data_IF_660629530362
#
_entry.id   IF_660629530362
#
_cell.length_a   1.000
_cell.length_b   1.000
_cell.length_c   1.000
_cell.angle_alpha   90.00
_cell.angle_beta   90.00
_cell.angle_gamma   90.00
#
_symmetry.space_group_name_H-M   'P 1'
#
loop_
_entity.id
_entity.type
_entity.pdbx_description
1 polymer ?
#
# COMPACT_ATOMS: atom_id res chain seq x y z
N UNK A 1 -3.28 10.30 22.28
CA UNK A 1 -1.80 9.52 23.63
C UNK A 1 -0.86 8.26 22.87
N UNK A 2 -1.20 7.51 22.40
CA UNK A 2 -1.05 6.48 22.19
C UNK A 2 0.13 6.51 21.17
N UNK A 3 -0.10 7.05 20.14
CA UNK A 3 0.93 7.42 18.85
C UNK A 3 1.37 8.13 19.10
N UNK A 4 1.28 9.65 20.01
CA UNK A 4 2.44 10.49 20.36
C UNK A 4 3.34 9.44 21.36
N UNK A 5 3.20 8.74 22.29
CA UNK A 5 3.99 7.49 23.14
C UNK A 5 4.80 7.09 22.23
N UNK A 6 4.47 6.02 21.29
CA UNK A 6 5.55 6.03 19.83
C UNK A 6 5.93 6.27 19.53
N UNK A 7 5.80 7.59 18.92
CA UNK A 7 6.38 8.79 18.34
C UNK A 7 7.99 9.18 19.02
N UNK A 8 7.64 9.60 20.37
CA UNK A 8 8.82 9.93 21.22
C UNK A 8 9.43 8.84 21.36
N UNK A 9 9.23 7.37 21.27
CA UNK A 9 10.28 6.10 21.49
C UNK A 9 10.74 5.96 20.53
N UNK A 10 11.17 7.06 19.02
CA UNK A 10 11.50 6.68 18.17
C UNK A 10 12.27 7.98 17.63
N UNK A 11 13.54 7.48 17.45
CA UNK A 11 14.44 8.91 17.40
C UNK A 11 14.29 9.45 16.27
N UNK A 12 13.58 10.85 16.10
CA UNK A 12 13.96 12.11 15.23
C UNK A 12 12.45 11.73 14.29
N UNK A 13 11.31 11.04 14.79
CA UNK A 13 10.43 10.34 14.26
C UNK A 13 9.78 12.17 13.99
N UNK A 14 9.23 12.49 13.03
CA UNK A 14 8.50 13.87 12.23
C UNK A 14 7.46 13.64 12.27
N UNK A 15 6.66 12.81 11.68
CA UNK A 15 5.59 12.07 11.35
C UNK A 15 5.14 10.94 11.86
N UNK A 16 3.48 10.79 12.64
CA UNK A 16 2.97 9.45 12.69
C UNK A 16 1.66 9.50 12.12
N UNK A 17 0.70 9.03 11.39
CA UNK A 17 -0.83 8.66 11.54
C UNK A 17 -1.31 7.09 11.71
N UNK A 18 -2.31 7.47 11.90
CA UNK A 18 -3.10 6.08 12.58
C UNK A 18 -4.86 6.53 12.03
N UNK A 19 -5.38 4.98 11.31
CA UNK A 19 -6.60 5.65 10.71
C UNK A 19 -6.94 3.74 11.35
N UNK A 20 -8.28 4.11 11.66
CA UNK A 20 -9.15 2.87 11.93
C UNK A 20 -10.12 3.19 11.24
N UNK A 21 -10.71 2.17 10.61
CA UNK A 21 -11.93 1.47 9.37
C UNK A 21 -12.85 0.96 9.61
N UNK A 22 -13.81 0.76 9.71
CA UNK A 22 -15.02 -0.52 9.96
C UNK A 22 -15.10 -1.04 8.48
N UNK A 23 -15.17 -2.33 8.25
CA UNK A 23 -14.86 -3.51 7.18
C UNK A 23 -15.86 -3.13 6.31
N UNK A 24 -16.99 -3.32 7.27
CA UNK A 24 -18.24 -3.78 6.47
C UNK A 24 -19.04 -2.51 5.95
N UNK A 25 -18.47 -1.44 6.59
CA UNK A 25 -19.34 0.25 6.15
C UNK A 25 -18.45 1.34 5.41
N UNK A 26 -16.77 0.45 5.22
CA UNK A 26 -15.91 2.02 4.99
C UNK A 26 -15.83 3.15 6.35
N UNK A 27 -16.57 3.03 7.02
CA UNK A 27 -17.01 4.04 7.81
C UNK A 27 -15.07 4.69 8.26
N UNK A 28 -14.58 5.40 8.64
CA UNK A 28 -13.85 6.14 9.09
C UNK A 28 -13.74 6.34 10.68
N UNK A 29 -13.78 5.71 11.56
CA UNK A 29 -13.60 5.55 12.94
C UNK A 29 -13.33 6.41 13.67
N UNK A 30 -11.92 6.78 13.42
CA UNK A 30 -11.25 7.47 13.93
C UNK A 30 -9.15 7.63 12.75
N UNK A 31 -9.19 8.63 12.54
CA UNK A 31 -8.07 9.21 12.21
C UNK A 31 -7.23 10.39 12.94
N UNK A 32 -5.99 10.30 13.19
CA UNK A 32 -5.03 10.66 13.76
C UNK A 32 -3.29 11.11 12.59
N UNK A 33 -3.43 12.15 12.65
CA UNK A 33 -2.28 13.07 12.36
C UNK A 33 -0.95 13.59 13.48
N UNK A 34 -0.27 13.15 13.82
CA UNK A 34 0.70 13.87 14.53
C UNK A 34 1.89 13.73 13.81
N UNK A 35 2.69 15.97 14.02
CA UNK A 35 3.59 16.46 13.52
C UNK A 35 4.48 16.86 14.70
N UNK A 36 5.46 16.79 14.76
CA UNK A 36 6.65 17.23 15.04
C UNK A 36 6.99 18.54 15.03
N UNK A 37 6.54 19.36 16.16
CA UNK A 37 6.44 21.08 16.00
C UNK A 37 8.38 21.46 16.05
N UNK A 38 8.69 22.66 15.67
CA UNK A 38 9.76 23.17 16.28
C UNK A 38 9.98 23.30 17.76
N UNK A 39 8.97 23.56 18.96
CA UNK A 39 9.35 23.53 19.90
C UNK A 39 9.36 21.66 20.93
N UNK A 40 9.69 20.67 19.71
CA UNK A 40 9.90 19.63 20.07
C UNK A 40 8.22 18.64 20.21
N UNK A 41 7.07 19.85 20.55
CA UNK A 41 5.88 18.48 20.94
C UNK A 41 5.38 18.32 19.70
N UNK A 42 4.21 17.06 19.62
CA UNK A 42 3.71 17.00 18.83
C UNK A 42 2.09 17.44 18.72
N UNK A 43 1.72 17.61 17.37
CA UNK A 43 0.51 18.30 17.06
C UNK A 43 -0.38 18.15 16.07
N UNK A 44 -1.91 18.07 15.99
CA UNK A 44 -1.78 18.23 14.48
C UNK A 44 -2.03 19.68 13.95
N UNK A 45 -1.38 19.08 12.83
CA UNK A 45 -1.41 20.49 11.70
C UNK A 45 -1.49 20.24 10.57
N UNK A 46 -1.93 18.98 10.00
CA UNK A 46 -2.14 18.52 8.17
C UNK A 46 -2.66 17.06 8.40
N UNK A 47 -3.88 16.76 7.42
CA UNK A 47 -4.23 15.48 7.27
C UNK A 47 -3.41 14.32 6.47
N UNK A 48 -2.57 14.01 7.08
CA UNK A 48 -1.42 13.49 6.32
C UNK A 48 -1.66 12.24 5.86
N UNK A 49 -2.77 11.36 6.26
CA UNK A 49 -3.41 10.03 6.33
C UNK A 49 -3.71 10.38 4.52
N UNK A 50 -4.64 11.48 4.46
CA UNK A 50 -5.27 11.94 3.21
C UNK A 50 -4.68 12.53 1.76
N UNK A 51 -3.89 13.19 2.35
CA UNK A 51 -2.91 14.05 1.65
C UNK A 51 -1.52 13.73 1.18
N UNK A 52 -0.96 13.25 2.08
CA UNK A 52 0.46 12.79 1.54
C UNK A 52 0.81 11.68 0.64
N UNK A 53 1.49 11.60 -0.66
CA UNK A 53 2.05 10.53 -1.33
C UNK A 53 2.95 9.50 -0.33
N UNK A 54 2.88 8.69 0.09
CA UNK A 54 4.35 7.72 0.19
C UNK A 54 4.08 6.62 0.03
N UNK A 55 5.52 5.80 -0.49
CA UNK A 55 5.97 4.45 -0.70
C UNK A 55 5.14 4.05 0.64
N UNK A 56 4.43 2.84 -0.84
CA UNK A 56 3.64 1.92 0.55
C UNK A 56 4.61 0.87 1.48
N UNK A 57 5.55 0.39 0.72
CA UNK A 57 6.64 -0.54 1.42
C UNK A 57 6.13 -2.12 1.23
N UNK A 58 6.44 -2.88 1.92
CA UNK A 58 5.74 -3.91 2.19
C UNK A 58 4.48 -4.53 2.08
N UNK A 59 3.42 -3.49 2.81
CA UNK A 59 2.31 -3.61 2.28
C UNK A 59 1.55 -3.95 0.90
N UNK A 60 2.40 -3.22 0.39
CA UNK A 60 2.03 -3.46 -1.06
C UNK A 60 1.77 -4.99 -2.30
N UNK A 61 2.63 -5.54 -1.28
CA UNK A 61 3.24 -6.95 -1.61
C UNK A 61 2.06 -7.69 -1.81
N UNK A 62 0.96 -7.85 -1.35
CA UNK A 62 -0.18 -8.07 -1.21
C UNK A 62 -0.94 -8.38 -2.27
N UNK A 63 -1.25 -6.90 -2.82
CA UNK A 63 -1.78 -6.06 -3.84
C UNK A 63 -0.79 -6.36 -5.21
N UNK A 64 0.26 -7.06 -5.37
CA UNK A 64 1.09 -7.37 -6.22
C UNK A 64 0.91 -8.79 -6.65
N UNK A 65 0.51 -10.01 -5.67
CA UNK A 65 0.36 -10.72 -5.79
C UNK A 65 -1.08 -11.12 -6.33
N UNK A 66 -1.92 -10.18 -5.65
CA UNK A 66 -3.55 -10.12 -5.94
C UNK A 66 -3.65 -9.92 -7.45
N UNK A 67 -3.09 -9.16 -8.36
CA UNK A 67 -2.90 -9.11 -9.84
C UNK A 67 -2.32 -10.61 -10.21
N UNK A 68 -1.37 -10.94 -9.71
CA UNK A 68 -0.44 -12.08 -10.54
C UNK A 68 -1.15 -13.09 -10.67
N UNK A 69 -2.28 -13.61 -9.34
CA UNK A 69 -3.19 -14.51 -8.87
C UNK A 69 -4.32 -14.38 -9.78
N UNK A 70 -4.87 -12.60 -9.92
CA UNK A 70 -6.26 -12.70 -10.99
C UNK A 70 -5.74 -12.98 -12.36
N UNK A 71 -4.51 -12.22 -12.44
CA UNK A 71 -4.22 -12.73 -14.26
C UNK A 71 -4.04 -14.74 -14.60
N UNK A 72 -3.95 -15.03 -13.34
CA UNK A 72 -3.79 -16.85 -13.47
C UNK A 72 -2.23 -17.07 -13.62
N UNK A 73 -1.15 -16.35 -13.29
CA UNK A 73 -0.19 -16.75 -13.27
C UNK A 73 1.14 -17.51 -12.18
N UNK A 74 -0.04 -16.94 -11.14
CA UNK A 74 0.53 -17.01 -10.02
C UNK A 74 -0.12 -18.15 -8.97
N UNK A 75 -0.03 -19.17 -8.06
CA UNK A 75 -0.89 -19.83 -7.21
C UNK A 75 -0.05 -19.95 -5.78
N UNK A 76 -0.18 -20.11 -4.56
CA UNK A 76 0.09 -19.99 -3.53
C UNK A 76 1.16 -20.89 -3.48
N UNK A 77 1.29 -21.70 -3.83
CA UNK A 77 2.20 -23.19 -3.84
C UNK A 77 3.21 -22.99 -4.98
N UNK A 78 3.21 -21.91 -5.55
CA UNK A 78 4.04 -21.90 -7.07
C UNK A 78 5.76 -21.30 -5.91
N UNK A 79 7.21 -22.37 -6.39
CA UNK A 79 7.96 -21.86 -5.63
C UNK A 79 8.96 -21.40 -6.02
N UNK A 80 9.63 -20.51 -5.54
CA UNK A 80 10.86 -19.51 -5.64
C UNK A 80 12.15 -19.60 -5.00
N UNK A 81 13.07 -19.34 -5.72
CA UNK A 81 14.69 -19.62 -4.91
C UNK A 81 15.12 -18.38 -4.83
N UNK A 82 14.83 -17.97 -3.29
CA UNK A 82 15.44 -16.54 -3.34
C UNK A 82 16.73 -16.67 -2.41
N UNK A 83 17.55 -17.75 -2.46
CA UNK A 83 18.77 -18.12 -2.24
C UNK A 83 19.29 -17.40 -1.12
N UNK A 84 20.19 -16.73 -0.60
CA UNK A 84 20.47 -16.12 0.48
C UNK A 84 20.17 -14.94 0.63
N UNK A 85 18.98 -14.43 0.37
CA UNK A 85 18.35 -13.65 0.15
C UNK A 85 18.74 -12.23 -0.23
N UNK A 86 19.37 -12.47 -1.21
CA UNK A 86 19.85 -11.19 -1.89
C UNK A 86 20.22 -11.55 -3.89
N UNK A 87 19.64 -10.70 -4.67
CA UNK A 87 19.57 -10.82 -5.91
C UNK A 87 20.31 -9.76 -6.73
N UNK A 88 20.33 -9.54 -7.89
CA UNK A 88 20.51 -8.69 -8.71
C UNK A 88 19.45 -8.59 -9.99
N UNK A 89 18.53 -7.87 -9.59
CA UNK A 89 17.75 -7.46 -10.33
C UNK A 89 17.54 -6.05 -11.50
N UNK A 90 18.30 -6.61 -12.47
CA UNK A 90 18.33 -5.68 -13.38
C UNK A 90 19.63 -4.84 -13.27
N UNK A 91 20.55 -4.70 -12.79
CA UNK A 91 22.09 -4.50 -12.31
C UNK A 91 21.94 -3.68 -11.29
N UNK A 92 20.63 -3.81 -10.01
CA UNK A 92 20.13 -2.99 -8.45
C UNK A 92 20.23 -4.18 -7.93
N UNK A 93 21.11 -4.21 -6.43
CA UNK A 93 20.91 -5.92 -5.49
C UNK A 93 19.74 -4.96 -4.91
N UNK A 94 18.83 -5.93 -4.85
CA UNK A 94 17.20 -6.32 -4.11
C UNK A 94 17.78 -7.31 -2.80
N UNK A 95 17.46 -6.92 -1.45
CA UNK A 95 17.33 -7.73 -0.17
C UNK A 95 16.54 -8.20 0.34
N UNK A 96 16.60 -9.35 0.93
CA UNK A 96 15.29 -9.42 1.95
C UNK A 96 15.98 -8.49 3.60
N UNK A 97 15.15 -8.77 4.10
CA UNK A 97 15.58 -8.01 5.51
C UNK A 97 16.35 -8.97 6.14
N UNK A 98 16.32 -10.71 6.39
CA UNK A 98 17.18 -11.52 7.04
C UNK A 98 18.22 -11.76 6.28
N UNK A 99 18.50 -11.34 5.11
CA UNK A 99 19.68 -11.45 4.66
C UNK A 99 21.05 -12.27 4.82
N UNK A 100 21.60 -11.32 5.71
CA UNK A 100 22.64 -11.36 6.83
C UNK A 100 22.65 -11.86 7.96
N UNK A 101 21.54 -12.00 8.14
CA UNK A 101 21.34 -12.47 9.87
C UNK A 101 20.64 -13.84 10.02
N UNK A 102 19.87 -14.36 8.46
CA UNK A 102 19.55 -15.81 8.70
C UNK A 102 19.89 -16.49 7.57
N UNK A 103 20.71 -15.57 6.42
CA UNK A 103 21.56 -16.70 5.41
C UNK A 103 20.13 -16.84 4.16
N UNK A 104 19.18 -15.91 4.77
CA UNK A 104 17.72 -16.55 3.37
C UNK A 104 17.11 -17.11 3.61
N UNK A 105 15.85 -17.67 2.97
CA UNK A 105 14.87 -18.61 3.28
C UNK A 105 15.17 -19.43 2.19
N UNK A 106 16.28 -19.74 1.11
CA UNK A 106 16.21 -20.61 -0.05
C UNK A 106 14.92 -20.95 -1.10
N UNK A 107 14.75 -22.09 -0.99
CA UNK A 107 13.36 -22.45 -1.54
C UNK A 107 12.27 -22.25 -1.17
N UNK A 108 11.48 -21.17 -1.34
CA UNK A 108 9.82 -21.02 -0.46
C UNK A 108 8.70 -21.01 -1.50
N UNK A 109 7.73 -20.85 -0.85
CA UNK A 109 6.39 -20.62 -1.65
C UNK A 109 6.04 -19.11 -1.84
N UNK A 110 4.94 -19.06 -3.26
CA UNK A 110 4.22 -17.46 -2.65
C UNK A 110 3.71 -17.37 -1.84
N UNK A 111 3.37 -18.15 -0.98
CA UNK A 111 2.50 -18.07 0.18
C UNK A 111 3.48 -17.77 1.54
N UNK A 112 4.84 -18.14 1.78
CA UNK A 112 5.36 -17.61 2.14
C UNK A 112 6.75 -16.26 1.79
N UNK A 113 6.22 -16.26 0.96
CA UNK A 113 6.73 -15.19 0.67
C UNK A 113 6.27 -13.84 1.33
N UNK A 114 4.65 -13.90 0.86
CA UNK A 114 3.87 -13.05 1.69
C UNK A 114 4.33 -13.18 3.81
N UNK A 115 4.44 -14.25 3.95
CA UNK A 115 4.31 -14.57 5.48
C UNK A 115 5.61 -13.79 5.82
N UNK A 116 6.56 -14.40 4.87
CA UNK A 116 8.04 -13.44 5.60
C UNK A 116 8.45 -12.44 4.97
N UNK A 117 6.93 -11.53 4.24
CA UNK A 117 7.58 -10.50 3.54
C UNK A 117 8.96 -10.36 2.49
N UNK A 118 9.11 -11.18 2.06
CA UNK A 118 10.73 -11.33 1.13
C UNK A 118 10.44 -10.52 0.17
N UNK A 119 11.66 -9.60 -0.46
CA UNK A 119 11.54 -8.53 -1.34
C UNK A 119 11.87 -9.80 -2.44
N UNK A 120 13.00 -9.95 -2.59
CA UNK A 120 13.57 -11.59 -3.41
C UNK A 120 12.45 -12.07 -3.89
N UNK A 121 11.95 -12.74 -3.11
CA UNK A 121 10.51 -13.66 -3.63
C UNK A 121 9.78 -13.17 -4.41
N UNK A 122 9.04 -11.83 -4.16
CA UNK A 122 8.04 -10.87 -4.73
C UNK A 122 8.56 -10.52 -5.96
N UNK A 123 9.56 -10.05 -5.76
CA UNK A 123 9.92 -9.27 -7.06
C UNK A 123 10.65 -10.52 -8.38
N UNK A 124 11.07 -11.55 -7.85
CA UNK A 124 11.42 -12.45 -8.89
C UNK A 124 10.56 -13.04 -9.26
N UNK A 125 9.00 -13.38 -8.60
CA UNK A 125 8.09 -13.57 -9.36
C UNK A 125 7.00 -12.65 -10.16
N UNK A 126 6.93 -12.14 -9.76
CA UNK A 126 6.41 -10.40 -10.34
C UNK A 126 7.07 -10.13 -11.88
N UNK A 127 8.72 -10.26 -11.57
CA UNK A 127 9.32 -9.66 -12.54
C UNK A 127 9.19 -10.82 -13.68
N UNK A 128 9.16 -12.38 -13.58
CA UNK A 128 9.09 -13.24 -14.24
C UNK A 128 8.01 -13.61 -15.25
N UNK A 129 6.66 -12.85 -15.02
CA UNK A 129 5.40 -12.60 -15.57
C UNK A 129 5.45 -11.55 -16.27
N UNK A 130 5.79 -10.32 -15.75
CA UNK A 130 5.42 -9.42 -16.12
C UNK A 130 6.62 -7.94 -16.93
N UNK A 131 8.00 -9.23 -16.42
CA UNK A 131 8.88 -7.32 -17.24
C UNK A 131 8.93 -7.58 -19.41
N UNK A 132 8.06 -8.32 -19.55
CA UNK A 132 8.36 -8.08 -21.15
C UNK A 132 6.99 -7.09 -20.94
N UNK A 133 5.84 -7.42 -20.21
CA UNK A 133 4.65 -6.63 -20.35
C UNK A 133 4.36 -5.96 -18.85
N UNK A 134 4.78 -4.92 -18.55
CA UNK A 134 5.38 -4.16 -17.23
C UNK A 134 3.87 -3.32 -17.35
N UNK A 135 3.02 -2.77 -18.22
CA UNK A 135 1.87 -2.04 -18.45
C UNK A 135 0.56 -3.25 -17.91
N UNK A 136 0.78 -4.46 -18.04
CA UNK A 136 -0.47 -5.57 -17.30
C UNK A 136 -0.03 -5.47 -16.46
N UNK A 137 0.59 -5.59 -15.49
CA UNK A 137 0.78 -5.05 -13.93
C UNK A 137 0.69 -4.01 -13.41
N UNK A 138 0.76 -2.93 -13.91
CA UNK A 138 0.10 -1.45 -13.76
C UNK A 138 -1.41 -1.58 -13.71
N UNK A 139 -2.09 -2.10 -14.79
CA UNK A 139 -3.27 -2.14 -15.27
C UNK A 139 -4.00 -2.80 -14.04
N UNK A 140 -3.62 -4.34 -13.52
CA UNK A 140 -3.72 -5.27 -12.51
C UNK A 140 -3.57 -4.02 -11.37
N UNK A 141 -3.15 -2.98 -11.14
CA UNK A 141 -2.96 -2.72 -9.83
C UNK A 141 -3.87 -1.70 -9.76
N UNK A 142 -4.70 -1.05 -10.76
CA UNK A 142 -5.71 -0.43 -10.79
C UNK A 142 -7.07 -1.41 -10.72
N UNK A 143 -7.18 -2.54 -11.47
CA UNK A 143 -8.31 -3.06 -11.23
C UNK A 143 -8.40 -4.16 -9.78
N UNK A 144 -7.18 -4.64 -9.29
CA UNK A 144 -7.43 -4.63 -7.62
C UNK A 144 -7.64 -3.48 -6.60
N UNK A 145 -7.63 -2.40 -7.43
CA UNK A 145 -8.25 -1.17 -6.90
C UNK A 145 -7.48 -0.08 -5.89
N UNK A 146 -5.89 -0.79 -5.65
CA UNK A 146 -4.99 -0.34 -4.78
C UNK A 146 -4.51 0.99 -5.18
N UNK A 147 -4.65 0.87 -6.86
CA UNK A 147 -4.05 2.28 -7.20
C UNK A 147 -5.11 2.80 -8.10
N UNK A 148 -6.62 3.14 -7.51
CA UNK A 148 -7.75 3.20 -8.09
C UNK A 148 -7.68 4.81 -7.67
N UNK A 149 -7.94 5.93 -8.72
CA UNK A 149 -8.11 7.12 -7.93
C UNK A 149 -9.31 7.36 -7.23
N UNK A 150 -10.30 6.93 -6.86
CA UNK A 150 -11.70 7.45 -6.63
C UNK A 150 -11.42 8.91 -5.39
N UNK A 151 -12.12 10.09 -5.71
CA UNK A 151 -12.16 10.73 -4.99
C UNK A 151 -12.32 10.46 -3.33
N UNK A 152 -11.92 11.30 -2.25
CA UNK A 152 -12.36 11.31 -0.82
C UNK A 152 -12.60 12.46 -0.57
N UNK A 153 -13.90 12.51 0.37
CA UNK A 153 -14.80 13.64 0.75
C UNK A 153 -13.87 14.24 1.88
N UNK A 154 -12.66 14.67 1.88
CA UNK A 154 -11.95 15.55 2.64
C UNK A 154 -10.39 16.07 1.56
N UNK A 155 -10.59 17.93 2.01
CA UNK A 155 -10.21 18.85 1.29
C UNK A 155 -8.34 18.34 1.39
N UNK A 156 -8.11 18.72 0.19
CA UNK A 156 -6.57 18.57 -0.17
C UNK A 156 -6.35 17.07 0.06
N UNK A 157 -7.48 16.00 -0.27
CA UNK A 157 -6.97 14.75 -0.82
C UNK A 157 -5.82 14.51 -2.09
N UNK A 158 -5.37 13.33 -1.77
CA UNK A 158 -4.16 13.34 -2.80
C UNK A 158 -4.78 12.23 -3.70
N UNK A 159 -4.55 12.14 -5.25
CA UNK A 159 -4.29 10.87 -5.95
C UNK A 159 -3.43 9.88 -5.87
N UNK A 160 -3.29 8.81 -6.00
CA UNK A 160 -2.41 8.02 -6.29
C UNK A 160 -1.44 8.28 -6.97
N UNK A 161 -0.19 8.39 -7.16
CA UNK A 161 0.83 8.37 -8.19
C UNK A 161 1.81 7.56 -8.55
N UNK A 162 1.16 6.49 -9.43
CA UNK A 162 1.55 5.30 -9.79
C UNK A 162 1.94 5.25 -11.07
N UNK A 163 3.54 5.25 -11.30
CA UNK A 163 4.39 5.14 -12.60
C UNK A 163 3.85 4.01 -13.86
N UNK A 164 3.76 4.71 -14.74
CA UNK A 164 3.51 3.75 -16.07
C UNK A 164 4.12 3.91 -16.90
N UNK A 165 4.54 2.33 -17.55
CA UNK A 165 5.71 2.44 -18.64
C UNK A 165 5.31 3.01 -19.99
N UNK A 166 3.81 3.05 -20.07
CA UNK A 166 3.77 4.00 -21.40
C UNK A 166 3.52 5.18 -21.55
N UNK A 167 2.98 6.00 -20.19
CA UNK A 167 2.73 7.04 -20.22
C UNK A 167 4.34 7.94 -19.82
N UNK A 168 5.38 6.93 -18.40
CA UNK A 168 6.03 7.93 -18.07
C UNK A 168 7.38 7.40 -19.01
N UNK A 169 7.72 6.96 -19.98
CA UNK A 169 8.57 6.22 -21.03
C UNK A 169 9.86 6.92 -20.38
N UNK A 170 10.02 8.26 -20.16
CA UNK A 170 11.59 8.79 -19.64
C UNK A 170 11.70 8.37 -18.21
N UNK A 171 10.91 7.72 -17.51
CA UNK A 171 11.17 7.69 -15.85
C UNK A 171 10.74 6.05 -15.71
N UNK A 172 10.78 5.44 -16.76
CA UNK A 172 10.62 4.15 -16.42
C UNK A 172 11.58 3.46 -16.77
N UNK A 173 12.50 2.37 -16.02
CA UNK A 173 13.61 2.07 -15.89
C UNK A 173 13.59 0.91 -15.53
N UNK A 174 14.68 -0.18 -16.04
CA UNK A 174 14.63 -1.79 -16.26
C UNK A 174 14.58 -2.34 -14.79
N UNK A 175 14.73 -1.40 -13.59
CA UNK A 175 14.71 -1.69 -12.46
C UNK A 175 13.37 -1.28 -11.68
N UNK A 176 12.50 -0.51 -12.85
CA UNK A 176 11.19 -0.24 -12.23
C UNK A 176 9.70 -1.10 -11.44
N UNK A 177 9.66 -1.94 -12.44
CA UNK A 177 8.80 -3.16 -12.30
C UNK A 177 9.50 -3.94 -10.98
N UNK A 178 10.24 -4.53 -10.61
CA UNK A 178 11.29 -5.46 -9.29
C UNK A 178 10.79 -4.51 -8.29
N UNK A 179 11.25 -3.51 -8.18
CA UNK A 179 10.79 -2.11 -6.95
C UNK A 179 9.45 -1.90 -6.86
N UNK A 180 8.57 -1.67 -7.80
CA UNK A 180 7.15 -1.83 -7.50
C UNK A 180 6.46 -2.52 -7.02
N UNK A 181 6.63 -3.70 -7.13
CA UNK A 181 6.09 -5.01 -6.51
C UNK A 181 6.26 -5.42 -5.40
N UNK A 182 7.48 -4.61 -4.81
CA UNK A 182 7.27 -4.32 -3.10
C UNK A 182 6.84 -3.28 -2.71
N UNK A 183 6.40 -2.60 -3.02
CA UNK A 183 5.42 -0.72 -3.08
C UNK A 183 6.61 0.32 -3.03
N UNK A 184 7.78 0.36 -3.52
CA UNK A 184 8.28 1.61 -4.07
C UNK A 184 7.80 1.80 -5.74
N UNK A 185 8.92 3.32 -5.56
CA UNK A 185 8.12 3.67 -7.35
C UNK A 185 6.97 3.93 -7.90
N UNK A 186 6.21 4.06 -6.46
CA UNK A 186 4.50 3.83 -6.67
C UNK A 186 4.52 4.92 -5.07
N UNK A 187 3.23 5.62 -5.32
CA UNK A 187 3.09 6.93 -3.88
C UNK A 187 1.77 6.30 -4.00
N UNK A 188 1.30 6.24 -2.34
CA UNK A 188 -0.26 6.44 -2.69
C UNK A 188 -0.54 6.86 -1.29
N UNK A 189 -1.82 7.73 -1.06
CA UNK A 189 -1.80 8.24 -0.05
C UNK A 189 -2.22 6.81 1.08
N UNK A 190 -2.03 7.64 2.64
CA UNK A 190 -1.79 6.45 3.44
C UNK A 190 -3.09 5.38 3.82
N UNK A 191 -4.48 6.24 3.51
CA UNK A 191 -5.79 5.89 3.67
C UNK A 191 -5.93 4.93 2.58
N UNK A 192 -5.57 5.04 1.59
CA UNK A 192 -5.61 3.66 1.07
C UNK A 192 -5.20 2.08 1.20
N UNK A 193 -4.14 2.14 1.94
CA UNK A 193 -3.58 0.37 2.34
C UNK A 193 -4.60 0.28 3.11
N UNK A 194 -5.50 1.07 4.54
CA UNK A 194 -6.67 0.38 5.04
C UNK A 194 -7.71 -0.16 4.38
N UNK A 195 -8.25 1.21 3.58
CA UNK A 195 -9.04 0.50 2.36
C UNK A 195 -9.19 -0.35 1.64
N UNK A 196 -8.34 -0.88 0.97
CA UNK A 196 -7.93 -2.14 0.23
C UNK A 196 -7.73 -3.25 1.12
N UNK A 197 -6.88 -3.18 2.64
CA UNK A 197 -6.99 -4.59 3.18
C UNK A 197 -8.79 -4.80 3.56
N UNK A 198 -9.62 -3.56 4.18
CA UNK A 198 -11.20 -3.86 4.42
C UNK A 198 -11.33 -4.60 3.20
N UNK A 199 -11.56 -3.79 1.90
CA UNK A 199 -12.10 -4.98 0.54
C UNK A 199 -11.66 -5.97 0.72
N UNK A 200 -10.37 -6.90 0.99
CA UNK A 200 -10.02 -8.07 1.33
C UNK A 200 -10.59 -8.75 2.42
N UNK A 201 -10.98 -8.14 3.48
CA UNK A 201 -11.80 -8.72 4.90
C UNK A 201 -13.36 -8.73 4.93
N UNK A 202 -13.77 -7.73 3.46
CA UNK A 202 -15.07 -7.42 2.98
C UNK A 202 -15.33 -8.64 1.97
N UNK A 203 -14.56 -9.41 2.05
CA UNK A 203 -15.09 -10.30 0.85
C UNK A 203 -14.66 -9.73 -0.78
N UNK A 204 -13.91 -8.98 -1.22
CA UNK A 204 -13.51 -8.44 -2.17
C UNK A 204 -14.38 -7.38 -2.37
N UNK A 205 -14.90 -6.93 -1.74
CA UNK A 205 -16.13 -5.67 -1.60
C UNK A 205 -15.02 -4.36 -1.35
N UNK A 206 -14.25 -3.79 -1.82
CA UNK A 206 -13.55 -2.40 -1.39
C UNK A 206 -14.57 -1.47 -1.33
N UNK A 207 -14.89 -0.34 0.22
CA UNK A 207 -15.66 0.20 0.03
C UNK A 207 -14.90 1.84 -0.11
N UNK A 208 -15.57 2.76 -0.29
CA UNK A 208 -14.89 4.06 -0.29
C UNK A 208 -14.69 4.72 1.57
N UNK A 209 -13.62 5.30 2.37
CA UNK A 209 -13.39 5.93 3.32
C UNK A 209 -14.95 6.78 3.30
N UNK A 210 -15.70 6.57 4.23
CA UNK A 210 -16.52 7.81 4.78
C UNK A 210 -16.72 8.10 5.86
N UNK A 211 -15.78 9.80 5.86
CA UNK A 211 -15.67 10.27 7.08
C UNK A 211 -17.25 10.67 8.01
N UNK A 212 -18.05 11.16 7.08
CA UNK A 212 -19.26 11.73 7.22
C UNK A 212 -20.96 10.46 6.83
N UNK A 213 -21.44 10.08 7.88
CA UNK A 213 -22.45 9.27 7.81
C UNK A 213 -23.88 10.20 7.69
N UNK A 214 -23.90 10.79 8.17
CA UNK A 214 -25.23 11.84 8.15
C UNK A 214 -25.07 13.62 8.64
N UNK A 215 -25.69 14.48 8.00
CA UNK A 215 -26.22 15.65 8.24
C UNK A 215 -27.16 16.29 9.14
N UNK A 216 -27.15 16.30 9.96
CA UNK A 216 -28.95 16.91 10.59
C UNK A 216 -28.73 18.23 11.04
N UNK A 217 -29.37 18.40 11.12
CA UNK A 217 -30.69 20.12 11.58
C UNK A 217 -31.24 20.34 12.66
N UNK A 218 -31.16 20.87 14.19
CA UNK A 218 -32.10 20.62 15.23
C UNK A 218 -32.56 19.35 15.14
N UNK A 219 -31.52 18.11 15.29
CA UNK A 219 -32.21 16.64 15.27
C UNK A 219 -32.55 15.83 13.95
N UNK A 220 -33.20 16.60 12.95
CA UNK A 220 -33.84 15.99 12.07
C UNK A 220 -32.60 15.79 10.98
N UNK A 221 -32.52 15.06 10.14
CA UNK A 221 -32.08 14.26 9.22
C UNK A 221 -32.34 15.34 7.99
N UNK A 222 -31.02 15.91 7.61
CA UNK A 222 -31.15 16.61 5.87
C UNK A 222 -30.80 15.70 5.07
N UNK A 223 -29.66 14.47 5.11
CA UNK A 223 -28.56 14.15 4.17
C UNK A 223 -28.21 12.88 4.82
N UNK A 224 -28.19 11.47 4.24
CA UNK A 224 -27.59 10.61 4.66
C UNK A 224 -26.71 10.44 3.11
N UNK A 225 -25.19 9.46 3.47
CA UNK A 225 -24.23 9.50 2.92
C UNK A 225 -24.38 7.92 2.80
N UNK A 226 -24.59 7.23 1.22
CA UNK A 226 -24.43 6.35 1.16
C UNK A 226 -23.60 5.34 2.09
N UNK A 227 -23.33 4.09 2.01
CA UNK A 227 -21.76 3.28 1.58
C UNK A 227 -21.42 2.87 0.13
N UNK A 228 -20.39 3.38 -0.17
CA UNK A 228 -20.10 3.37 -1.69
C UNK A 228 -19.04 2.21 -1.89
N UNK A 229 -19.44 1.30 -3.04
CA UNK A 229 -18.31 -0.03 -3.40
C UNK A 229 -17.39 1.07 -4.55
N UNK A 230 -16.56 0.99 -4.64
CA UNK A 230 -15.45 1.45 -5.48
C UNK A 230 -14.27 0.40 -5.91
#
# INVERSE_FOLDING_TARGET
KALVDQLKSIDNAQVGMAVLMEVKTGDVKAIVNMERCKDGNYRETKNYAVSNLLEPGSVFKTASFMVAFDDGYLHPNDMVNTGCGKVNMHGREMKDASWNTKGGYGVISAAECIKHSSNVGVSELIDKYYFNQPEKFVNGLYRVGIADPYPIDIPGWAKPNIRHPKKDRSNWSKTALAWMSIGYETQIPPIRTPAFYNGIANGGKMLRPRFVKAKKRNGELIKEYPVEVV
#
